data_IF_864162043576
#
_entry.id   IF_864162043576
#
_cell.length_a   1.000
_cell.length_b   1.000
_cell.length_c   1.000
_cell.angle_alpha   90.00
_cell.angle_beta   90.00
_cell.angle_gamma   90.00
#
_symmetry.space_group_name_H-M   'P 1'
#
loop_
_entity.id
_entity.type
_entity.pdbx_description
1 polymer ?
#
# COMPACT_ATOMS: atom_id res chain seq x y z
N UNK A 1 -12.87 2.35 3.97
CA UNK A 1 -12.74 3.44 3.60
C UNK A 1 -12.85 3.71 1.84
N UNK A 2 -13.93 4.01 1.51
CA UNK A 2 -14.39 4.07 0.07
C UNK A 2 -14.10 5.87 -0.54
N UNK A 3 -13.64 6.10 -1.79
CA UNK A 3 -13.14 7.06 -2.31
C UNK A 3 -14.30 7.28 -3.61
N UNK A 4 -15.42 7.85 -3.40
CA UNK A 4 -16.44 8.27 -4.72
C UNK A 4 -15.57 9.79 -5.49
N UNK A 5 -15.08 9.54 -6.37
CA UNK A 5 -15.43 10.98 -7.44
C UNK A 5 -16.43 11.43 -7.73
N UNK A 6 -16.61 12.54 -8.39
CA UNK A 6 -17.99 13.40 -9.30
C UNK A 6 -18.76 12.68 -10.29
N UNK A 7 -17.59 12.31 -10.89
CA UNK A 7 -18.40 11.61 -11.97
C UNK A 7 -18.35 10.20 -12.56
N UNK A 8 -18.34 9.54 -11.44
CA UNK A 8 -18.56 7.98 -11.23
C UNK A 8 -19.76 7.76 -10.39
N UNK A 9 -21.04 6.77 -10.88
CA UNK A 9 -22.00 6.26 -9.89
C UNK A 9 -21.20 6.14 -8.41
N UNK A 10 -22.57 6.29 -7.66
CA UNK A 10 -22.28 6.35 -6.40
C UNK A 10 -23.61 6.72 -5.95
N UNK A 11 -23.30 6.53 -3.94
CA UNK A 11 -24.72 6.93 -3.54
C UNK A 11 -25.56 8.21 -3.70
N UNK A 12 -26.33 8.75 -3.34
CA UNK A 12 -27.26 10.04 -3.79
C UNK A 12 -26.85 10.77 -2.44
N UNK A 13 -26.64 10.29 -1.34
CA UNK A 13 -26.44 11.03 0.02
C UNK A 13 -24.91 11.32 -0.61
N UNK A 14 -24.42 10.57 -0.89
CA UNK A 14 -22.49 11.55 -1.57
C UNK A 14 -22.93 12.35 -2.71
N UNK A 15 -23.61 12.15 -3.85
CA UNK A 15 -23.77 13.20 -4.33
C UNK A 15 -24.39 14.80 -3.82
N UNK A 16 -25.19 14.62 -2.53
CA UNK A 16 -25.74 15.51 -2.06
C UNK A 16 -24.23 16.42 -1.00
N UNK A 17 -24.09 15.09 -0.61
CA UNK A 17 -23.33 16.37 0.24
C UNK A 17 -21.88 16.35 -0.01
N UNK A 18 -21.74 16.27 -1.92
CA UNK A 18 -20.63 16.98 -3.00
C UNK A 18 -21.28 18.37 -3.26
N UNK A 19 -22.38 18.30 -3.22
CA UNK A 19 -22.63 19.66 -3.46
C UNK A 19 -23.16 21.00 -2.62
N UNK A 20 -23.10 20.00 -1.38
CA UNK A 20 -23.51 20.88 -0.04
C UNK A 20 -22.24 21.98 0.31
N UNK A 21 -20.92 21.42 -0.62
CA UNK A 21 -19.74 22.11 -0.25
C UNK A 21 -19.28 22.13 1.76
N UNK A 22 -20.25 21.35 2.41
CA UNK A 22 -19.59 20.68 3.79
C UNK A 22 -18.17 20.16 3.75
N UNK A 23 -17.41 19.95 4.88
CA UNK A 23 -16.52 19.40 5.18
C UNK A 23 -16.47 18.28 5.32
N UNK A 24 -17.50 17.91 6.48
CA UNK A 24 -18.00 16.29 6.76
C UNK A 24 -19.77 16.14 7.06
N UNK A 25 -20.26 15.29 6.97
CA UNK A 25 -21.39 15.11 7.17
C UNK A 25 -21.50 13.13 7.71
N UNK A 26 -21.95 13.15 8.74
CA UNK A 26 -23.03 11.98 8.98
C UNK A 26 -24.67 11.47 7.89
N UNK A 27 -24.66 10.65 7.43
CA UNK A 27 -25.78 10.06 5.88
C UNK A 27 -25.78 9.04 6.48
N UNK A 28 -27.04 8.10 6.47
CA UNK A 28 -27.80 6.99 6.18
C UNK A 28 -27.43 6.45 4.82
N UNK A 29 -26.82 5.29 4.68
CA UNK A 29 -26.60 4.45 3.58
C UNK A 29 -28.47 3.89 2.46
N UNK A 30 -28.32 3.82 1.73
CA UNK A 30 -29.68 2.49 1.60
C UNK A 30 -29.44 1.36 1.66
N UNK A 31 -30.43 0.92 2.18
CA UNK A 31 -30.24 -0.83 2.54
C UNK A 31 -29.71 -1.86 1.64
N UNK A 32 -28.91 -2.90 1.62
CA UNK A 32 -28.27 -3.46 0.87
C UNK A 32 -29.42 -4.44 0.33
N UNK A 33 -29.26 -4.80 -1.24
CA UNK A 33 -30.16 -6.29 -1.47
C UNK A 33 -29.53 -7.45 -1.09
N UNK A 34 -30.80 -8.15 -0.84
CA UNK A 34 -30.45 -9.47 -0.57
C UNK A 34 -29.19 -10.29 -0.97
N UNK A 35 -29.21 -10.04 -2.30
CA UNK A 35 -27.57 -10.70 -2.94
C UNK A 35 -26.23 -10.16 -2.34
N UNK A 36 -26.23 -8.86 -2.06
CA UNK A 36 -25.35 -8.45 -1.38
C UNK A 36 -24.74 -8.48 -0.10
N UNK A 37 -25.76 -8.55 0.68
CA UNK A 37 -26.18 -9.32 2.43
C UNK A 37 -25.44 -10.75 2.16
N UNK A 38 -25.78 -11.55 1.15
CA UNK A 38 -25.40 -13.05 1.14
C UNK A 38 -24.07 -13.15 0.79
N UNK A 39 -23.96 -12.03 -0.42
CA UNK A 39 -22.47 -12.43 -0.74
C UNK A 39 -21.42 -11.69 0.20
N UNK A 40 -21.41 -10.88 0.92
CA UNK A 40 -20.47 -9.48 1.59
C UNK A 40 -20.61 -9.83 3.03
N UNK A 41 -21.70 -11.13 3.40
CA UNK A 41 -22.20 -11.09 4.61
C UNK A 41 -22.76 -9.96 5.54
N UNK A 42 -23.00 -9.16 4.80
CA UNK A 42 -22.73 -7.36 5.63
C UNK A 42 -24.72 -7.25 5.96
N UNK A 43 -24.78 -6.48 7.27
CA UNK A 43 -26.47 -6.15 7.69
C UNK A 43 -27.18 -5.86 6.59
N UNK A 44 -28.23 -6.76 6.80
CA UNK A 44 -29.65 -5.97 5.77
C UNK A 44 -30.00 -4.41 5.78
N UNK A 45 -29.81 -3.93 6.89
CA UNK A 45 -30.53 -2.83 7.22
C UNK A 45 -29.52 -1.41 6.78
N UNK A 46 -30.31 -0.21 6.79
CA UNK A 46 -29.36 0.86 6.05
C UNK A 46 -28.60 1.07 7.44
N UNK A 47 -27.28 1.42 6.70
CA UNK A 47 -26.19 1.70 7.71
C UNK A 47 -25.68 3.30 7.57
N UNK A 48 -25.83 3.66 8.68
CA UNK A 48 -25.26 4.93 9.05
C UNK A 48 -23.50 5.45 8.84
N UNK A 49 -23.42 5.69 7.70
CA UNK A 49 -21.93 6.60 7.51
C UNK A 49 -21.39 7.82 8.07
N UNK A 50 -19.98 8.17 8.25
CA UNK A 50 -19.67 9.72 8.58
C UNK A 50 -18.64 9.80 6.78
N UNK A 51 -19.31 10.67 5.98
CA UNK A 51 -18.40 11.37 5.21
C UNK A 51 -17.61 12.14 5.18
N UNK A 52 -16.35 12.20 5.06
CA UNK A 52 -15.56 13.30 5.03
C UNK A 52 -14.95 13.53 3.56
N UNK A 53 -14.75 15.44 3.57
CA UNK A 53 -14.49 16.09 2.41
C UNK A 53 -12.74 16.18 2.68
N UNK A 54 -12.07 15.20 1.60
CA UNK A 54 -10.72 15.92 1.23
C UNK A 54 -10.15 16.17 -0.39
N UNK A 55 -9.96 17.41 -0.31
CA UNK A 55 -9.16 18.13 -1.51
C UNK A 55 -7.31 17.58 -1.52
N UNK A 56 -7.43 16.78 -2.55
CA UNK A 56 -6.02 16.93 -3.09
C UNK A 56 -5.18 17.82 -3.25
N UNK A 57 -3.80 18.26 -3.55
CA UNK A 57 -3.43 18.85 -3.82
C UNK A 57 -3.01 19.51 -5.21
N UNK A 58 -3.35 18.68 -6.31
CA UNK A 58 -4.09 18.95 -7.56
C UNK A 58 -5.86 19.46 -7.64
N UNK A 59 -5.93 19.91 -6.31
CA UNK A 59 -7.88 20.69 -6.37
C UNK A 59 -9.02 19.27 -6.58
N UNK A 60 -8.04 17.82 -6.41
CA UNK A 60 -9.28 16.89 -6.73
C UNK A 60 -10.07 16.60 -5.51
N UNK A 61 -11.24 16.79 -5.41
CA UNK A 61 -12.07 16.42 -4.57
C UNK A 61 -12.04 14.90 -4.13
N UNK A 62 -11.87 14.25 -3.42
CA UNK A 62 -12.46 12.80 -2.53
C UNK A 62 -13.80 12.95 -1.70
N UNK A 63 -14.67 11.96 -1.79
CA UNK A 63 -15.45 12.33 -0.54
C UNK A 63 -14.78 10.41 0.35
N UNK A 64 -14.53 10.67 1.45
CA UNK A 64 -14.13 9.44 2.42
C UNK A 64 -15.05 9.17 2.94
N UNK A 65 -15.99 7.65 2.97
CA UNK A 65 -16.06 6.95 4.10
C UNK A 65 -15.75 6.01 5.21
N UNK A 66 -16.91 6.57 6.41
CA UNK A 66 -16.05 6.06 7.37
C UNK A 66 -17.09 5.86 8.70
N UNK A 67 -17.22 4.71 9.38
CA UNK A 67 -17.82 4.09 10.49
C UNK A 67 -17.21 4.81 12.17
N UNK A 68 -16.49 6.48 11.59
CA UNK A 68 -15.73 6.92 12.67
C UNK A 68 -16.58 7.89 13.06
N UNK A 69 -17.63 7.63 13.78
CA UNK A 69 -18.44 8.93 14.17
C UNK A 69 -17.85 10.51 14.62
N UNK A 70 -17.35 10.10 15.76
CA UNK A 70 -16.57 11.03 16.89
C UNK A 70 -15.72 11.98 16.05
N UNK A 71 -16.15 13.54 15.94
CA UNK A 71 -15.61 14.36 15.23
C UNK A 71 -14.27 15.27 16.22
N UNK A 72 -14.46 15.13 18.00
CA UNK A 72 -13.18 15.03 18.53
C UNK A 72 -12.13 14.50 18.70
N UNK A 73 -12.60 13.15 18.79
CA UNK A 73 -11.44 12.03 18.60
C UNK A 73 -10.62 11.71 17.26
N UNK A 74 -11.62 11.99 16.11
CA UNK A 74 -11.60 11.83 14.43
C UNK A 74 -11.38 12.71 13.72
N UNK A 75 -10.64 14.03 14.05
CA UNK A 75 -10.86 15.09 13.25
C UNK A 75 -11.13 15.08 11.24
N UNK A 76 -11.52 15.85 11.01
CA UNK A 76 -11.91 15.62 9.77
C UNK A 76 -10.77 15.87 8.76
N UNK A 77 -9.73 16.69 9.26
CA UNK A 77 -8.90 17.32 8.86
C UNK A 77 -7.39 15.97 8.59
N UNK A 78 -7.15 15.17 9.62
CA UNK A 78 -6.73 13.68 9.34
C UNK A 78 -6.78 12.64 8.82
N UNK A 79 -7.91 12.88 8.07
CA UNK A 79 -8.38 11.62 7.21
C UNK A 79 -7.66 11.84 5.73
N UNK A 80 -7.13 13.10 5.63
CA UNK A 80 -6.41 12.91 4.10
C UNK A 80 -5.14 12.55 4.28
N UNK A 81 -4.38 13.27 5.41
CA UNK A 81 -2.79 12.16 5.23
C UNK A 81 -3.36 10.33 6.09
N UNK A 82 -4.24 10.20 6.51
CA UNK A 82 -4.28 8.61 7.26
C UNK A 82 -4.56 7.76 5.52
N UNK A 83 -5.70 8.45 4.87
CA UNK A 83 -6.13 8.04 3.29
C UNK A 83 -4.97 7.78 2.51
N UNK A 84 -3.47 8.90 2.67
CA UNK A 84 -2.86 8.73 2.06
C UNK A 84 -1.57 7.44 2.25
N UNK A 85 -1.94 6.97 3.46
CA UNK A 85 -1.12 6.15 3.94
C UNK A 85 -1.32 4.64 3.15
N UNK A 86 -2.55 4.32 2.86
CA UNK A 86 -2.68 3.23 1.88
C UNK A 86 -2.14 2.85 1.10
N UNK A 87 -1.15 3.99 0.02
CA UNK A 87 -0.54 3.86 -1.03
C UNK A 87 0.54 3.32 -0.79
N UNK A 88 0.90 3.53 0.12
CA UNK A 88 1.93 1.85 1.04
C UNK A 88 1.48 0.62 0.27
N UNK A 89 0.05 0.05 0.14
CA UNK A 89 -0.09 -1.20 -0.15
C UNK A 89 0.38 -1.47 -1.60
N UNK A 90 -0.06 -0.09 -2.31
CA UNK A 90 -0.08 -0.47 -3.87
C UNK A 90 1.23 -0.04 -4.16
N UNK A 91 2.35 0.11 -3.88
CA UNK A 91 3.61 0.15 -3.50
C UNK A 91 4.15 -1.02 -3.13
N UNK A 92 3.65 -2.10 -2.28
CA UNK A 92 4.31 -3.47 -1.85
C UNK A 92 3.72 -4.09 -3.23
N UNK A 93 2.35 -3.97 -3.72
CA UNK A 93 2.12 -4.95 -4.31
C UNK A 93 2.89 -4.77 -5.57
N UNK A 94 3.45 -3.33 -6.32
CA UNK A 94 4.01 -3.43 -7.00
C UNK A 94 6.28 -4.06 -6.81
N UNK A 95 6.24 -4.22 -5.63
CA UNK A 95 7.45 -4.89 -5.26
C UNK A 95 7.42 -5.76 -5.49
N UNK A 96 5.92 -6.84 -5.09
CA UNK A 96 6.26 -8.04 -5.07
C UNK A 96 5.63 -8.60 -6.68
N UNK A 97 5.04 -7.49 -7.33
CA UNK A 97 4.96 -8.23 -8.91
C UNK A 97 6.28 -8.28 -9.44
N UNK A 98 6.96 -7.07 -9.01
CA UNK A 98 7.89 -6.48 -10.85
C UNK A 98 9.41 -6.70 -9.59
N UNK A 99 9.17 -7.13 -8.30
CA UNK A 99 10.67 -7.02 -7.93
C UNK A 99 11.08 -8.21 -7.60
N UNK A 100 10.07 -9.09 -6.74
CA UNK A 100 10.48 -10.41 -6.45
C UNK A 100 9.53 -11.68 -7.26
N UNK A 101 8.85 -11.00 -8.46
CA UNK A 101 8.72 -11.52 -9.65
C UNK A 101 7.60 -12.61 -9.59
N UNK A 102 6.75 -12.41 -8.42
CA UNK A 102 5.78 -13.27 -8.24
C UNK A 102 5.13 -14.27 -8.96
N UNK A 103 4.60 -14.11 -10.05
CA UNK A 103 4.41 -14.32 -11.73
C UNK A 103 5.53 -15.21 -11.76
N UNK A 104 6.35 -15.38 -11.48
CA UNK A 104 7.65 -16.18 -11.87
C UNK A 104 7.44 -17.60 -10.63
N UNK A 105 6.72 -18.62 -10.92
CA UNK A 105 6.15 -19.69 -10.36
C UNK A 105 7.16 -20.70 -10.55
N UNK A 106 7.45 -21.88 -9.82
CA UNK A 106 8.84 -22.93 -10.07
C UNK A 106 7.61 -24.62 -10.68
N UNK A 107 6.70 -24.48 -10.50
CA UNK A 107 5.23 -25.50 -10.77
C UNK A 107 4.11 -25.04 -11.24
N UNK A 108 3.45 -25.82 -11.64
CA UNK A 108 2.09 -25.33 -12.25
C UNK A 108 0.97 -25.76 -11.43
N UNK A 109 1.49 -26.41 -10.55
CA UNK A 109 0.69 -27.19 -9.18
C UNK A 109 -0.19 -25.72 -8.30
N UNK A 110 -1.40 -25.76 -8.02
CA UNK A 110 -1.69 -24.97 -7.15
C UNK A 110 -0.94 -24.82 -5.50
N UNK A 111 -0.62 -25.89 -5.16
CA UNK A 111 0.47 -25.72 -4.17
C UNK A 111 2.00 -25.33 -4.24
N UNK A 112 2.35 -25.50 -5.37
CA UNK A 112 3.79 -25.04 -5.78
C UNK A 112 3.69 -23.26 -5.87
N UNK A 113 2.44 -22.83 -6.52
CA UNK A 113 2.10 -21.44 -6.75
C UNK A 113 1.93 -20.74 -5.16
N UNK A 114 1.06 -21.66 -4.11
CA UNK A 114 1.36 -20.81 -2.64
C UNK A 114 2.26 -20.85 -2.16
N UNK A 115 2.86 -22.07 -2.35
CA UNK A 115 4.60 -21.89 -1.65
C UNK A 115 5.25 -20.89 -2.37
N UNK A 116 5.59 -20.57 -3.62
CA UNK A 116 6.02 -19.63 -3.95
C UNK A 116 5.65 -18.17 -3.36
N UNK A 117 4.12 -18.06 -3.97
CA UNK A 117 3.34 -16.87 -3.16
C UNK A 117 3.85 -16.78 -1.59
N UNK A 118 4.09 -17.24 -0.50
CA UNK A 118 4.34 -17.60 0.79
C UNK A 118 5.91 -17.35 0.99
N UNK A 119 6.75 -17.92 0.13
CA UNK A 119 7.93 -17.74 0.29
C UNK A 119 7.91 -16.09 -0.04
N UNK A 120 7.76 -15.46 -1.17
CA UNK A 120 7.74 -14.24 -1.28
C UNK A 120 7.51 -13.62 -0.88
N UNK A 121 6.49 -13.37 -0.03
CA UNK A 121 5.77 -12.50 0.52
C UNK A 121 6.83 -12.56 2.26
N UNK A 122 7.49 -13.70 2.69
CA UNK A 122 7.94 -14.03 3.62
C UNK A 122 9.22 -13.15 3.65
N UNK A 123 9.96 -13.27 2.40
CA UNK A 123 11.79 -12.58 1.73
C UNK A 123 10.66 -11.08 1.59
N UNK A 124 9.95 -10.36 1.73
CA UNK A 124 9.93 -8.80 1.47
C UNK A 124 9.30 -8.78 2.74
N UNK A 125 8.79 -9.21 4.06
CA UNK A 125 8.95 -9.01 5.46
C UNK A 125 9.76 -8.80 6.04
N UNK A 126 10.99 -10.39 5.98
CA UNK A 126 12.30 -10.22 6.31
C UNK A 126 13.16 -8.98 6.03
N UNK A 127 12.75 -8.55 4.51
CA UNK A 127 13.85 -7.12 4.13
C UNK A 127 13.54 -6.21 4.73
N UNK A 128 12.13 -6.38 4.64
CA UNK A 128 11.49 -4.94 5.86
C UNK A 128 12.17 -4.74 7.49
N UNK A 129 11.70 -6.23 8.20
CA UNK A 129 12.45 -5.81 9.41
C UNK A 129 14.35 -6.05 9.49
N UNK A 130 14.55 -6.38 8.57
CA UNK A 130 16.22 -5.92 8.14
C UNK A 130 16.58 -4.52 7.63
N UNK A 131 15.48 -3.83 7.33
CA UNK A 131 15.98 -2.41 6.97
C UNK A 131 15.48 -1.76 8.43
N UNK A 132 14.61 -1.84 8.98
CA UNK A 132 14.25 -1.58 10.58
C UNK A 132 15.16 -1.85 11.77
N UNK A 133 15.36 -3.02 11.83
CA UNK A 133 16.49 -3.74 12.70
C UNK A 133 18.11 -3.04 11.97
N UNK A 134 18.16 -2.44 10.76
CA UNK A 134 19.61 -1.67 10.82
C UNK A 134 19.29 0.03 11.25
N UNK A 135 18.42 0.21 11.27
CA UNK A 135 18.16 1.48 11.31
C UNK A 135 17.89 1.73 12.85
N UNK A 136 17.51 0.62 13.36
CA UNK A 136 17.41 0.84 15.40
C UNK A 136 19.02 0.85 15.59
N UNK A 137 19.55 0.03 14.84
CA UNK A 137 21.17 -0.34 15.15
C UNK A 137 21.99 1.33 14.50
N UNK A 138 21.94 1.77 13.36
CA UNK A 138 22.32 2.95 12.91
C UNK A 138 21.49 3.81 12.40
N UNK A 139 20.61 4.97 13.08
CA UNK A 139 19.88 5.65 13.11
C UNK A 139 20.18 6.23 11.99
N UNK A 140 19.76 7.09 10.84
CA UNK A 140 19.64 7.46 9.90
C UNK A 140 19.80 8.60 9.88
N UNK A 141 20.77 10.26 9.42
CA UNK A 141 20.71 11.32 9.58
C UNK A 141 19.00 11.92 8.81
N UNK A 142 18.16 12.68 9.00
CA UNK A 142 17.12 13.56 8.69
C UNK A 142 16.82 13.54 7.15
N UNK A 143 15.71 13.51 6.94
CA UNK A 143 15.56 13.12 5.07
C UNK A 143 16.34 12.17 4.14
N UNK A 144 17.72 11.08 5.31
CA UNK A 144 18.01 10.24 4.31
C UNK A 144 17.15 8.93 4.70
N UNK A 145 16.82 7.85 3.30
CA UNK A 145 16.17 6.68 3.54
C UNK A 145 16.57 5.39 3.42
N UNK A 146 16.33 4.14 3.70
CA UNK A 146 17.29 3.24 3.17
C UNK A 146 16.52 2.71 1.66
N UNK A 147 17.74 2.63 0.49
CA UNK A 147 16.93 2.19 -0.26
C UNK A 147 16.94 0.49 -0.64
N UNK A 148 15.42 0.64 -0.50
CA UNK A 148 14.71 -1.08 -0.27
C UNK A 148 15.00 -1.69 -1.74
N UNK A 149 15.47 -1.59 -2.67
CA UNK A 149 15.62 -2.14 -3.84
C UNK A 149 17.03 -2.99 -3.49
N UNK A 150 18.09 -2.29 -2.88
CA UNK A 150 19.12 -2.48 -2.53
C UNK A 150 18.98 -3.67 -1.35
N UNK A 151 18.59 -2.90 -0.50
CA UNK A 151 18.63 -4.22 0.52
C UNK A 151 17.84 -5.47 0.55
N UNK A 152 17.08 -5.64 -0.82
CA UNK A 152 17.06 -6.61 -1.54
C UNK A 152 17.88 -7.39 -1.92
N UNK A 153 18.64 -7.34 -2.93
CA UNK A 153 20.06 -7.23 -3.35
C UNK A 153 20.81 -7.57 -2.06
N UNK A 154 21.06 -6.89 -0.86
CA UNK A 154 21.82 -7.86 -0.17
C UNK A 154 20.88 -8.82 0.78
N UNK A 155 20.08 -8.99 1.17
CA UNK A 155 19.35 -9.79 2.07
C UNK A 155 18.65 -11.41 1.02
N UNK A 156 18.75 -11.26 -0.29
CA UNK A 156 18.68 -12.04 -1.34
C UNK A 156 20.09 -13.39 -1.13
N UNK A 157 21.30 -12.23 -1.26
CA UNK A 157 22.72 -13.38 -1.14
C UNK A 157 22.75 -14.24 0.12
N UNK A 158 22.02 -13.58 1.10
CA UNK A 158 22.67 -14.32 2.98
C UNK A 158 21.30 -14.92 3.04
N UNK A 159 20.44 -14.84 2.90
CA UNK A 159 19.36 -15.67 3.15
C UNK A 159 19.22 -16.92 2.89
N UNK A 160 19.52 -17.42 1.68
CA UNK A 160 20.21 -18.84 1.78
C UNK A 160 21.32 -19.57 2.93
N UNK A 161 21.84 -18.69 3.02
CA UNK A 161 23.16 -19.36 4.07
C UNK A 161 22.39 -18.93 5.54
N UNK A 162 21.80 -18.14 6.10
CA UNK A 162 21.24 -18.26 7.18
C UNK A 162 20.20 -19.37 7.22
N UNK A 163 19.51 -19.34 6.17
CA UNK A 163 18.60 -20.49 6.32
C UNK A 163 19.16 -21.88 6.73
N UNK A 164 20.29 -22.10 5.69
CA UNK A 164 20.65 -23.75 5.91
C UNK A 164 21.84 -23.77 6.71
N UNK A 165 22.45 -22.30 7.15
CA UNK A 165 23.60 -22.79 7.54
C UNK A 165 23.45 -21.93 8.83
N UNK A 166 23.63 -22.50 10.11
CA UNK A 166 23.34 -21.89 11.11
C UNK A 166 24.81 -21.41 11.71
N UNK A 167 25.90 -21.54 11.40
CA UNK A 167 27.26 -20.84 12.05
C UNK A 167 27.25 -19.43 11.46
N UNK A 168 27.62 -18.67 12.56
CA UNK A 168 27.77 -17.20 11.94
C UNK A 168 26.72 -16.16 11.63
N UNK A 169 25.30 -16.30 12.18
CA UNK A 169 24.52 -15.66 11.40
C UNK A 169 23.99 -14.22 12.20
N UNK A 170 24.86 -13.90 13.12
CA UNK A 170 24.54 -12.70 13.43
C UNK A 170 25.55 -11.93 12.84
N UNK A 171 27.04 -12.48 12.59
CA UNK A 171 28.13 -11.83 11.92
C UNK A 171 27.74 -11.43 10.53
N UNK A 172 27.04 -12.65 9.53
CA UNK A 172 25.96 -12.05 8.61
C UNK A 172 24.96 -10.87 8.22
N UNK A 173 24.62 -10.96 9.22
CA UNK A 173 23.31 -10.13 9.40
C UNK A 173 23.90 -9.07 9.84
N UNK A 174 24.86 -8.64 10.65
CA UNK A 174 25.81 -7.28 11.19
C UNK A 174 25.98 -6.81 9.99
N UNK A 175 27.03 -7.19 8.91
CA UNK A 175 27.41 -7.13 7.54
C UNK A 175 26.26 -6.62 6.46
N UNK A 176 25.61 -7.06 6.46
CA UNK A 176 24.31 -7.06 5.48
C UNK A 176 23.41 -5.50 6.22
N UNK A 177 23.41 -5.58 7.62
CA UNK A 177 22.65 -4.04 7.69
C UNK A 177 23.29 -3.17 8.15
N UNK A 178 24.94 -3.24 8.05
CA UNK A 178 25.79 -1.83 7.25
C UNK A 178 25.92 -1.63 6.18
N UNK A 179 26.21 -2.47 5.17
CA UNK A 179 25.36 -2.70 3.72
C UNK A 179 24.18 -1.99 3.49
N UNK A 180 23.22 -1.82 4.58
CA UNK A 180 21.91 -1.71 4.03
C UNK A 180 21.91 -0.06 4.57
N UNK A 181 22.60 0.17 5.80
CA UNK A 181 22.33 1.79 5.76
C UNK A 181 23.08 2.47 5.58
N UNK A 182 24.47 2.13 5.00
CA UNK A 182 25.39 2.18 4.06
C UNK A 182 25.10 2.96 2.62
N UNK A 183 23.65 2.17 1.99
CA UNK A 183 23.01 2.47 0.84
C UNK A 183 21.16 3.49 1.03
N UNK A 184 22.14 4.54 0.97
CA UNK A 184 20.33 5.17 1.37
C UNK A 184 20.66 6.46 -0.18
N UNK A 185 19.35 6.94 -0.18
CA UNK A 185 18.94 7.98 -0.26
C UNK A 185 18.30 9.12 -0.14
N UNK A 186 18.36 10.31 -0.74
CA UNK A 186 18.06 11.42 -0.23
C UNK A 186 16.20 11.95 -0.55
N UNK A 187 15.75 11.60 0.28
CA UNK A 187 14.25 12.10 0.37
C UNK A 187 13.91 13.90 0.57
N UNK A 188 13.17 14.18 -0.21
CA UNK A 188 13.01 15.63 -0.07
C UNK A 188 11.46 15.58 0.03
N UNK A 189 10.65 16.21 0.93
CA UNK A 189 9.19 16.40 0.52
C UNK A 189 9.15 17.42 -0.14
N UNK A 190 7.43 17.23 -0.83
CA UNK A 190 6.99 18.34 -1.59
C UNK A 190 7.42 18.26 -3.11
N UNK A 191 8.18 17.24 -3.20
CA UNK A 191 8.71 16.82 -4.72
C UNK A 191 7.88 16.09 -5.34
N UNK A 192 7.22 16.79 -6.15
CA UNK A 192 6.27 16.00 -7.23
C UNK A 192 7.15 16.27 -8.38
N UNK A 193 6.95 14.25 -9.00
CA UNK A 193 7.42 14.52 -10.26
C UNK A 193 6.42 13.46 -10.90
N UNK A 194 5.65 14.39 -11.86
CA UNK A 194 4.28 13.89 -12.67
C UNK A 194 4.82 13.26 -13.64
N UNK A 195 4.03 12.14 -14.10
CA UNK A 195 3.85 11.46 -14.63
C UNK A 195 3.73 11.68 -16.07
N UNK A 196 4.69 11.49 -16.53
CA UNK A 196 4.43 11.83 -18.45
C UNK A 196 3.52 11.73 -19.03
N UNK A 197 2.43 11.91 -19.64
CA UNK A 197 1.39 11.65 -20.44
C UNK A 197 1.82 11.27 -21.58
N UNK A 198 1.84 9.56 -21.42
CA UNK A 198 2.03 8.95 -22.63
C UNK A 198 0.74 7.73 -22.91
N UNK A 199 0.14 7.48 -23.60
CA UNK A 199 -0.94 6.69 -24.95
C UNK A 199 0.16 5.57 -24.22
N UNK A 200 -1.13 4.80 -22.93
CA UNK A 200 -0.98 3.34 -23.05
C UNK A 200 -0.57 2.21 -23.94
N UNK A 201 0.26 1.89 -24.14
CA UNK A 201 0.67 0.96 -25.05
C UNK A 201 -0.44 -0.57 -25.35
N UNK A 202 -1.26 -0.07 -26.43
CA UNK A 202 -1.80 -1.20 -27.21
C UNK A 202 -1.40 -2.75 -25.60
N UNK A 203 -2.97 -3.32 -25.53
CA UNK A 203 -3.03 -4.74 -24.59
C UNK A 203 -1.79 -5.84 -25.15
N UNK A 204 -2.18 -6.22 -27.03
CA UNK A 204 -0.66 -7.26 -27.19
C UNK A 204 0.52 -6.73 -27.05
N UNK A 205 0.84 -5.32 -26.84
CA UNK A 205 2.76 -4.85 -26.14
C UNK A 205 2.65 -4.84 -25.06
N UNK A 206 1.96 -4.59 -24.24
CA UNK A 206 1.69 -4.82 -22.64
C UNK A 206 2.83 -5.66 -21.94
N UNK A 207 2.23 -7.08 -22.71
CA UNK A 207 3.25 -8.52 -22.19
C UNK A 207 4.75 -7.99 -22.79
N UNK A 208 5.59 -8.31 -22.59
CA UNK A 208 6.62 -8.86 -23.18
C UNK A 208 6.70 -10.40 -23.20
N UNK A 209 6.89 -10.74 -24.56
CA UNK A 209 6.81 -11.89 -24.68
C UNK A 209 8.34 -12.58 -23.95
N UNK A 210 7.80 -13.49 -22.82
CA UNK A 210 8.48 -14.68 -21.83
C UNK A 210 9.59 -15.31 -23.43
#
# INVERSE_FOLDING_TARGET
MRVDRPDKGGFECVRKFMRSGDTEAIVKLNAPDLRDVTDYGCPATPQEVRLVRSVTPDGAIRVLMTNLFDAHTFPAADFGALYHQRWRIEEAFKRLKHRLNLEHVSGLSQLAVMQDFAAKVLCDNLQALACLAATEEDPLPEGRRINHAYAHTVIKRVLPTILLISNEINLLLKRAFELIVGHTYRHREGISKPRTSSHKPHKHLSHKAC
#
